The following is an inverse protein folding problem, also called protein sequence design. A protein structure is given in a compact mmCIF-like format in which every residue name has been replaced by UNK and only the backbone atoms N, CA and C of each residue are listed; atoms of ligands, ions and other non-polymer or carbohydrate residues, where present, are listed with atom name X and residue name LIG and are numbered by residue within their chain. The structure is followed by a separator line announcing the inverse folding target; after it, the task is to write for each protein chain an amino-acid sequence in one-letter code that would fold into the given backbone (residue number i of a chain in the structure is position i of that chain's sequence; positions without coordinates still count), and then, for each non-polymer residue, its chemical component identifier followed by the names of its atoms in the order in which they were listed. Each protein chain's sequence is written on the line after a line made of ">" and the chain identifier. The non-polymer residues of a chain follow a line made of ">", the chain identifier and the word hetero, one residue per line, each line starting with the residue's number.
data_IF_770028031791
#
_entry.id   IF_770028031791
#
_cell.length_a   1.000
_cell.length_b   1.000
_cell.length_c   1.000
_cell.angle_alpha   90.00
_cell.angle_beta   90.00
_cell.angle_gamma   90.00
#
_symmetry.space_group_name_H-M   'P 1'
#
loop_
_entity.id
_entity.type
_entity.pdbx_description
1 polymer ?
#
# COMPACT_ATOMS: atom_id res chain seq x y z
N UNK A 1 27.46 13.34 63.45
CA UNK A 1 27.96 12.25 62.22
C UNK A 1 26.33 12.64 61.09
N UNK A 2 27.11 13.07 60.52
CA UNK A 2 26.64 13.38 58.86
C UNK A 2 26.70 12.12 57.78
N UNK A 3 25.65 11.44 58.11
CA UNK A 3 25.29 10.52 56.85
C UNK A 3 25.62 10.61 55.98
N UNK A 4 26.54 9.87 54.34
CA UNK A 4 26.80 10.49 52.97
C UNK A 4 25.88 10.65 51.95
N UNK A 5 25.55 11.27 51.66
CA UNK A 5 25.66 11.73 50.16
C UNK A 5 25.68 10.83 48.51
N UNK A 6 24.73 9.79 48.74
CA UNK A 6 25.24 9.27 47.41
C UNK A 6 24.75 9.97 46.53
N UNK A 7 25.44 10.24 44.92
CA UNK A 7 24.88 10.75 44.09
C UNK A 7 24.27 9.84 43.23
N UNK A 8 23.17 9.78 42.37
CA UNK A 8 22.53 9.23 41.17
C UNK A 8 22.96 9.59 39.98
N UNK A 9 23.84 8.49 39.08
CA UNK A 9 24.82 8.45 38.03
C UNK A 9 23.30 9.04 37.06
N UNK A 10 23.77 9.83 36.13
CA UNK A 10 23.24 10.30 35.20
C UNK A 10 23.13 8.80 34.30
N UNK A 11 21.70 8.53 33.67
CA UNK A 11 21.48 7.64 32.53
C UNK A 11 21.50 8.12 31.48
N UNK A 12 22.33 8.32 31.15
CA UNK A 12 22.76 9.04 29.41
C UNK A 12 21.80 7.90 28.44
N UNK A 13 20.26 8.46 28.26
CA UNK A 13 19.43 7.64 27.27
C UNK A 13 20.30 7.90 25.41
N UNK A 14 20.90 7.09 25.11
CA UNK A 14 21.13 7.17 23.72
C UNK A 14 19.77 7.05 23.33
N UNK A 15 19.28 7.97 22.33
CA UNK A 15 18.00 7.97 21.76
C UNK A 15 18.81 7.32 20.29
N UNK A 16 18.94 6.13 19.82
CA UNK A 16 19.02 5.72 18.72
C UNK A 16 17.62 5.93 17.56
N UNK A 17 17.99 7.27 16.75
CA UNK A 17 17.60 7.69 15.80
C UNK A 17 17.33 7.14 14.91
N UNK A 18 16.74 6.14 14.43
CA UNK A 18 16.30 5.84 13.51
C UNK A 18 16.27 6.42 12.12
N UNK A 19 17.52 6.40 11.78
CA UNK A 19 17.22 6.91 10.22
C UNK A 19 16.58 5.83 9.32
N UNK A 20 15.45 6.12 9.35
CA UNK A 20 14.78 5.40 8.08
C UNK A 20 15.53 5.74 7.11
N UNK A 21 16.19 4.47 6.37
CA UNK A 21 17.35 4.88 5.13
C UNK A 21 16.23 4.98 3.86
N UNK A 22 16.54 6.34 3.08
CA UNK A 22 15.71 6.99 1.87
C UNK A 22 15.52 5.23 1.10
N UNK A 23 14.30 5.31 1.15
CA UNK A 23 13.85 4.08 0.08
C UNK A 23 14.14 4.61 -1.50
N UNK A 24 15.47 4.62 -1.88
CA UNK A 24 16.04 5.00 -3.26
C UNK A 24 14.44 4.39 -4.17
N UNK A 25 13.74 5.44 -4.68
CA UNK A 25 12.24 5.00 -5.54
C UNK A 25 12.85 4.19 -6.82
N UNK A 26 12.54 3.03 -7.10
CA UNK A 26 13.06 2.25 -7.93
C UNK A 26 13.20 2.85 -9.48
N UNK A 27 13.57 2.08 -10.13
CA UNK A 27 13.61 2.99 -11.90
C UNK A 27 11.85 2.32 -12.43
N UNK A 28 11.74 3.70 -12.73
CA UNK A 28 10.50 3.90 -13.58
C UNK A 28 10.94 2.73 -14.78
N UNK A 29 9.64 1.95 -14.48
CA UNK A 29 9.51 0.45 -15.32
C UNK A 29 8.07 1.54 -15.93
N UNK A 30 8.84 0.07 -17.61
CA UNK A 30 7.99 0.50 -18.70
C UNK A 30 6.61 -0.56 -18.79
N UNK A 31 5.71 -0.67 -18.78
CA UNK A 31 4.91 -1.84 -18.57
C UNK A 31 3.50 -1.94 -19.81
N UNK A 32 2.71 -2.84 -19.88
CA UNK A 32 1.89 -2.80 -20.82
C UNK A 32 0.30 -3.16 -19.69
N UNK A 33 -0.68 -2.54 -20.08
CA UNK A 33 -1.93 -2.79 -19.55
C UNK A 33 -2.63 -2.66 -20.65
N UNK A 34 -3.69 -3.78 -21.04
CA UNK A 34 -4.57 -3.52 -22.13
C UNK A 34 -4.46 -3.20 -23.22
N UNK A 35 -2.74 -3.15 -23.85
CA UNK A 35 -2.40 -3.29 -24.81
C UNK A 35 -2.04 -1.46 -24.92
N UNK A 36 -1.64 -1.08 -23.91
CA UNK A 36 -1.49 0.59 -23.88
C UNK A 36 -0.58 0.80 -23.02
N UNK A 37 1.50 1.00 -23.76
CA UNK A 37 2.10 1.41 -22.24
C UNK A 37 2.02 2.54 -21.48
N UNK A 38 2.25 1.88 -20.11
CA UNK A 38 1.85 2.71 -18.95
C UNK A 38 3.44 2.70 -18.12
N UNK A 39 3.46 4.12 -17.83
CA UNK A 39 4.52 3.40 -16.88
C UNK A 39 4.50 3.32 -15.16
N UNK A 40 5.56 2.54 -14.42
CA UNK A 40 5.26 2.48 -12.93
C UNK A 40 6.28 2.44 -12.07
N UNK A 41 6.21 2.33 -10.93
CA UNK A 41 7.06 2.06 -9.92
C UNK A 41 6.72 0.81 -9.59
N UNK A 42 7.75 0.01 -9.17
CA UNK A 42 7.60 -1.19 -8.67
C UNK A 42 7.54 -0.84 -6.93
N UNK A 43 6.67 -1.34 -6.62
CA UNK A 43 6.54 -1.64 -4.82
C UNK A 43 6.61 0.04 -4.69
N UNK A 44 7.11 0.85 -3.20
CA UNK A 44 7.02 1.70 -2.82
C UNK A 44 7.46 2.72 -3.29
N UNK A 45 6.60 4.24 -3.41
CA UNK A 45 7.54 5.37 -4.43
C UNK A 45 6.94 6.59 -3.17
N UNK A 46 7.78 7.56 -3.03
CA UNK A 46 7.76 8.89 -1.88
C UNK A 46 6.34 9.36 -2.27
N UNK A 47 6.03 9.33 -3.67
CA UNK A 47 4.36 10.63 -3.66
C UNK A 47 3.45 9.49 -3.50
N UNK A 48 3.47 8.07 -3.37
CA UNK A 48 2.76 7.45 -2.86
C UNK A 48 2.11 6.92 -1.21
N UNK A 49 1.32 7.30 -0.83
CA UNK A 49 1.08 7.43 0.51
C UNK A 49 1.20 5.99 1.04
N UNK A 50 1.94 6.38 2.12
CA UNK A 50 2.42 5.01 2.99
C UNK A 50 1.50 3.92 3.69
N UNK A 51 0.53 4.74 3.95
CA UNK A 51 -0.86 4.15 5.06
C UNK A 51 -1.35 3.19 3.71
N UNK A 52 -0.81 2.74 2.84
CA UNK A 52 -1.09 1.70 1.30
C UNK A 52 -0.39 0.25 2.09
N UNK A 53 0.60 1.05 2.92
CA UNK A 53 1.49 -0.39 2.38
C UNK A 53 2.42 -0.83 3.79
N UNK A 54 2.51 -1.97 3.95
CA UNK A 54 2.70 -2.98 4.90
C UNK A 54 1.71 -3.43 6.11
N UNK A 55 0.51 -3.33 5.60
CA UNK A 55 -0.91 -3.60 5.93
C UNK A 55 -1.57 -3.78 5.07
N UNK A 56 -2.49 -4.72 5.75
CA UNK A 56 -3.69 -5.30 5.07
C UNK A 56 -4.61 -4.44 4.73
N UNK A 57 -5.50 -3.86 3.52
CA UNK A 57 -6.12 -2.89 3.58
C UNK A 57 -7.90 -4.51 2.51
N UNK A 58 -8.25 -4.18 3.53
CA UNK A 58 -9.57 -4.94 3.56
C UNK A 58 -10.55 -4.00 3.52
N UNK A 59 -11.57 -4.85 2.90
CA UNK A 59 -13.12 -3.72 2.46
C UNK A 59 -13.73 -3.38 3.85
N UNK A 60 -14.38 -2.15 3.88
CA UNK A 60 -15.10 -1.44 4.76
C UNK A 60 -14.02 -1.21 5.77
N UNK A 61 -12.62 -1.39 5.69
CA UNK A 61 -11.55 -0.88 6.76
C UNK A 61 -11.37 -1.86 8.01
N UNK A 62 -11.95 -3.14 7.63
CA UNK A 62 -12.07 -4.06 8.39
C UNK A 62 -10.18 -4.29 8.63
N UNK A 63 -9.76 -4.83 10.10
CA UNK A 63 -8.20 -4.66 10.13
C UNK A 63 -7.97 -6.27 9.18
N UNK A 64 -8.68 -7.22 9.22
CA UNK A 64 -8.71 -8.50 8.46
C UNK A 64 -9.51 -9.10 7.55
N UNK A 65 -9.36 -10.16 6.84
CA UNK A 65 -10.12 -10.51 6.02
C UNK A 65 -11.34 -11.47 6.49
N UNK A 66 -12.88 -11.31 6.33
CA UNK A 66 -13.84 -11.78 6.47
C UNK A 66 -15.01 -12.34 5.73
N UNK A 67 -16.11 -12.86 6.06
CA UNK A 67 -16.38 -13.63 5.02
C UNK A 67 -17.59 -13.06 3.77
N UNK A 68 -17.17 -11.59 3.77
CA UNK A 68 -17.52 -10.54 2.74
C UNK A 68 -16.92 -9.49 2.35
N UNK A 69 -15.46 -9.99 2.64
CA UNK A 69 -14.71 -8.62 2.96
C UNK A 69 -12.96 -9.90 2.31
N UNK A 70 -12.79 -8.97 0.88
CA UNK A 70 -11.51 -9.51 0.55
C UNK A 70 -10.58 -8.34 1.06
N UNK A 71 -9.07 -8.71 1.10
CA UNK A 71 -7.65 -7.80 1.63
C UNK A 71 -6.64 -7.59 0.16
N UNK A 72 -6.28 -6.78 0.29
CA UNK A 72 -4.52 -6.58 -0.51
C UNK A 72 -3.99 -6.33 0.76
N UNK A 73 -2.21 -6.73 0.71
CA UNK A 73 -1.73 -6.08 0.48
C UNK A 73 -0.66 -5.55 0.30
N UNK A 74 0.28 -4.63 0.21
CA UNK A 74 0.90 -4.19 -0.42
C UNK A 74 2.56 -4.34 0.25
N UNK A 75 3.45 -4.81 0.24
CA UNK A 75 4.91 -4.56 0.20
C UNK A 75 5.62 -3.44 -0.37
N UNK A 76 6.79 -3.05 0.57
CA UNK A 76 7.51 -2.10 0.14
C UNK A 76 8.50 -2.49 -1.68
N UNK A 77 8.76 -3.64 -1.58
CA UNK A 77 9.73 -4.40 -1.89
C UNK A 77 8.83 -4.84 -3.75
N UNK A 78 7.40 -4.35 -3.64
CA UNK A 78 7.16 -4.63 -5.05
C UNK A 78 6.19 -6.22 -4.77
N UNK A 79 6.49 -6.71 -3.66
CA UNK A 79 5.54 -8.13 -3.66
C UNK A 79 4.03 -7.83 -3.02
N UNK A 80 3.01 -8.62 -2.75
CA UNK A 80 1.81 -8.40 -2.50
C UNK A 80 0.94 -9.84 -2.37
N UNK A 81 -0.30 -9.20 -1.56
CA UNK A 81 -1.50 -10.78 -1.70
C UNK A 81 -2.48 -9.82 -1.90
N UNK A 82 -3.13 -10.50 -2.74
CA UNK A 82 -4.73 -10.22 -3.00
C UNK A 82 -5.11 -11.25 -3.03
N UNK A 83 -6.68 -11.00 -2.43
CA UNK A 83 -7.61 -11.84 -1.93
C UNK A 83 -8.63 -11.01 -2.84
N UNK A 84 -9.55 -12.10 -3.43
CA UNK A 84 -11.18 -12.03 -3.92
C UNK A 84 -11.65 -12.44 -3.08
N UNK A 85 -13.03 -11.71 -2.24
CA UNK A 85 -14.74 -12.09 -2.09
C UNK A 85 -15.26 -12.76 -3.30
N UNK A 86 -15.11 -13.24 -3.98
CA UNK A 86 -16.06 -13.80 -5.43
C UNK A 86 -17.30 -14.42 -4.74
N UNK A 87 -17.39 -14.75 -3.63
CA UNK A 87 -19.31 -15.10 -2.93
C UNK A 87 -19.01 -15.40 -1.17
N UNK A 88 -19.96 -14.62 -0.87
CA UNK A 88 -20.21 -15.29 1.04
C UNK A 88 -19.86 -16.76 1.51
N UNK A 89 -18.37 -16.89 1.86
CA UNK A 89 -18.35 -18.57 2.12
C UNK A 89 -17.13 -18.80 1.31
N UNK A 90 -17.01 -18.70 0.28
CA UNK A 90 -16.23 -18.83 -0.64
C UNK A 90 -15.00 -17.92 -1.34
N UNK A 91 -13.92 -18.30 -0.17
CA UNK A 91 -12.74 -17.63 -0.02
C UNK A 91 -11.54 -18.22 -1.03
N UNK A 92 -11.32 -17.58 -2.09
CA UNK A 92 -9.32 -18.72 -2.77
C UNK A 92 -8.70 -18.04 -1.60
N UNK A 93 -7.52 -19.12 -1.75
CA UNK A 93 -6.59 -19.11 -1.09
C UNK A 93 -6.02 -17.24 -1.73
N UNK A 94 -5.25 -16.24 -0.89
CA UNK A 94 -4.40 -15.20 -1.07
C UNK A 94 -3.44 -15.81 -2.45
N UNK A 95 -3.48 -14.26 -3.68
CA UNK A 95 -2.96 -14.72 -4.61
C UNK A 95 -1.45 -13.86 -4.42
N UNK A 96 -0.57 -14.43 -5.05
CA UNK A 96 0.48 -13.48 -4.81
C UNK A 96 0.44 -12.91 -6.06
N UNK A 97 0.76 -11.34 -5.48
CA UNK A 97 1.04 -10.27 -6.82
C UNK A 97 2.33 -9.59 -7.20
N UNK A 98 2.53 -9.23 -8.28
CA UNK A 98 3.81 -8.16 -8.16
C UNK A 98 3.26 -6.92 -7.87
N UNK A 99 2.97 -5.62 -7.77
CA UNK A 99 2.42 -4.20 -8.26
C UNK A 99 3.14 -3.30 -8.08
N UNK A 100 2.84 -2.39 -8.88
CA UNK A 100 3.36 -1.24 -9.13
C UNK A 100 2.49 0.02 -9.22
N UNK A 101 3.11 1.27 -8.55
CA UNK A 101 2.46 1.92 -8.39
C UNK A 101 2.31 3.26 -10.08
N UNK A 102 1.56 3.50 -10.40
CA UNK A 102 1.29 4.12 -11.82
C UNK A 102 1.77 5.43 -11.64
N UNK A 103 3.04 6.00 -13.10
CA UNK A 103 2.79 6.82 -13.15
C UNK A 103 3.04 7.43 -14.69
N UNK A 104 3.30 9.02 -14.27
CA UNK A 104 3.13 9.60 -16.28
C UNK A 104 4.44 9.52 -16.98
N UNK A 105 4.59 9.93 -18.06
CA UNK A 105 5.79 9.55 -18.79
C UNK A 105 7.03 10.72 -18.29
N UNK A 106 7.01 11.23 -17.08
CA UNK A 106 7.70 12.10 -16.87
C UNK A 106 8.44 11.52 -15.40
N UNK A 107 7.59 10.03 -14.96
CA UNK A 107 7.65 9.47 -13.55
C UNK A 107 7.05 10.44 -12.10
N UNK A 108 5.74 11.12 -12.61
CA UNK A 108 5.30 11.72 -11.75
C UNK A 108 4.12 10.62 -11.26
N UNK A 109 4.20 10.08 -9.88
CA UNK A 109 3.07 9.26 -9.61
C UNK A 109 1.74 9.97 -9.78
N UNK A 110 0.97 8.75 -10.70
CA UNK A 110 -0.43 9.43 -11.22
C UNK A 110 -1.40 9.63 -10.37
N UNK A 111 -1.85 11.23 -10.13
CA UNK A 111 -3.04 11.07 -8.65
C UNK A 111 -4.07 11.60 -9.48
N UNK A 112 -5.94 11.53 -9.13
CA UNK A 112 -6.74 12.41 -9.24
C UNK A 112 -6.77 12.76 -7.89
N UNK A 113 -7.09 14.34 -7.43
CA UNK A 113 -7.50 14.56 -6.19
C UNK A 113 -8.83 15.35 -6.20
N UNK A 114 -9.93 15.05 -5.70
CA UNK A 114 -11.36 15.80 -5.12
C UNK A 114 -11.50 16.08 -4.17
N UNK A 115 -12.83 16.79 -3.68
CA UNK A 115 -13.31 17.06 -2.55
C UNK A 115 -13.25 16.28 -1.34
N UNK A 116 -13.59 14.85 -1.75
CA UNK A 116 -14.16 13.61 -1.01
C UNK A 116 -13.04 12.44 -1.05
N UNK A 117 -11.63 12.45 -1.74
CA UNK A 117 -11.13 12.02 -1.91
C UNK A 117 -9.98 12.20 -2.83
N UNK A 118 -8.56 11.38 -2.17
CA UNK A 118 -7.09 11.26 -3.22
C UNK A 118 -7.33 9.77 -3.79
N UNK A 119 -7.21 9.96 -5.22
CA UNK A 119 -7.27 8.37 -5.83
C UNK A 119 -5.74 8.25 -6.68
N UNK A 120 -4.92 7.45 -6.39
CA UNK A 120 -3.92 6.65 -6.82
C UNK A 120 -4.04 5.38 -7.71
N UNK A 121 -3.32 5.41 -8.50
CA UNK A 121 -3.55 3.88 -9.37
C UNK A 121 -2.80 2.91 -9.25
N UNK A 122 -2.57 1.92 -9.24
CA UNK A 122 -1.81 0.90 -9.12
C UNK A 122 -2.25 -0.11 -9.70
N UNK A 123 -1.32 -1.08 -10.35
CA UNK A 123 -1.37 -2.36 -11.25
C UNK A 123 -1.05 -3.36 -10.70
N UNK A 124 -1.28 -4.38 -10.87
CA UNK A 124 -1.30 -5.74 -9.73
C UNK A 124 -0.81 -6.50 -10.85
N UNK A 125 0.53 -7.18 -11.13
CA UNK A 125 0.23 -8.83 -12.30
C UNK A 125 0.14 -9.62 -11.32
N UNK A 126 -0.42 -10.95 -11.50
CA UNK A 126 -0.76 -12.23 -11.33
C UNK A 126 0.79 -12.76 -11.19
N UNK A 127 0.70 -14.34 -10.94
CA UNK A 127 1.10 -15.35 -11.39
C UNK A 127 1.22 -16.03 -12.80
N UNK A 128 0.02 -15.20 -13.55
CA UNK A 128 0.39 -15.86 -14.80
C UNK A 128 0.24 -14.62 -15.43
N UNK A 129 1.20 -13.46 -15.56
CA UNK A 129 0.71 -12.15 -16.34
C UNK A 129 -0.44 -11.13 -16.54
N UNK A 130 -1.27 -11.81 -15.94
CA UNK A 130 -2.43 -11.42 -15.93
C UNK A 130 -2.33 -9.71 -14.98
N UNK A 131 -2.61 -9.10 -15.83
CA UNK A 131 -2.58 -7.33 -15.32
C UNK A 131 -4.00 -6.93 -14.82
N UNK A 132 -4.09 -6.17 -13.78
CA UNK A 132 -5.27 -5.17 -13.52
C UNK A 132 -4.92 -4.15 -12.44
N UNK A 133 -5.65 -2.84 -12.61
CA UNK A 133 -5.25 -2.08 -12.40
C UNK A 133 -6.27 -1.79 -11.27
N UNK A 134 -6.19 -1.02 -10.37
CA UNK A 134 -7.16 -0.76 -9.12
C UNK A 134 -6.75 0.75 -8.43
N UNK A 135 -7.85 1.07 -8.18
CA UNK A 135 -7.34 2.62 -7.51
C UNK A 135 -7.60 2.12 -5.72
N UNK A 136 -6.24 3.18 -5.50
CA UNK A 136 -6.05 3.30 -4.09
C UNK A 136 -6.26 4.52 -3.64
N UNK A 137 -7.41 4.86 -2.92
CA UNK A 137 -8.16 5.74 -2.48
C UNK A 137 -8.31 6.15 -1.10
N UNK A 138 -7.81 7.15 -0.49
CA UNK A 138 -7.55 7.93 0.58
C UNK A 138 -8.82 8.68 0.83
N UNK A 139 -10.02 8.33 1.11
CA UNK A 139 -11.49 8.54 1.58
C UNK A 139 -11.37 9.94 2.49
N UNK A 140 -11.71 11.00 2.62
CA UNK A 140 -11.27 12.16 3.17
C UNK A 140 -12.48 12.32 4.20
N UNK A 141 -12.47 11.21 4.40
CA UNK A 141 -14.02 11.22 6.01
C UNK A 141 -13.29 11.25 6.62
N UNK A 142 -14.57 11.02 8.27
CA UNK A 142 -13.51 11.39 9.78
C UNK A 142 -14.08 10.17 10.21
N UNK A 143 -12.83 9.32 10.59
CA UNK A 143 -11.72 9.77 10.12
C UNK A 143 -11.33 9.33 8.84
N UNK A 144 -10.52 9.61 8.05
CA UNK A 144 -9.88 9.31 6.63
C UNK A 144 -9.11 7.60 6.91
N UNK A 145 -9.93 7.48 4.98
CA UNK A 145 -9.61 5.53 5.38
C UNK A 145 -8.72 5.61 4.16
N UNK A 146 -7.55 4.78 3.93
CA UNK A 146 -7.37 4.11 3.23
C UNK A 146 -8.26 2.72 2.01
N UNK A 147 -8.55 2.68 1.36
CA UNK A 147 -8.83 2.05 0.35
C UNK A 147 -8.64 1.65 -0.97
N UNK A 148 -8.14 0.02 -1.07
CA UNK A 148 -8.18 -0.32 -2.30
C UNK A 148 -9.11 -1.61 -2.67
N UNK A 149 -10.36 -1.39 -3.38
CA UNK A 149 -11.15 -2.57 -3.57
C UNK A 149 -10.61 -3.82 -4.05
N UNK A 150 -10.46 -4.65 -3.40
CA UNK A 150 -10.27 -5.75 -3.53
C UNK A 150 -11.24 -6.83 -4.65
N UNK A 151 -12.54 -6.34 -4.62
CA UNK A 151 -13.63 -7.19 -5.64
C UNK A 151 -13.31 -6.42 -6.80
N UNK A 152 -13.28 -7.42 -7.84
CA UNK A 152 -13.07 -6.68 -9.29
C UNK A 152 -15.05 -6.76 -9.98
N UNK A 153 -15.10 -5.65 -9.39
CA UNK A 153 -16.32 -5.71 -10.24
C UNK A 153 -16.26 -5.42 -11.43
N UNK A 154 -16.65 -6.08 -12.47
CA UNK A 154 -17.11 -5.80 -13.94
C UNK A 154 -18.58 -4.77 -13.75
N UNK A 155 -17.17 -3.55 -14.17
CA UNK A 155 -18.06 -2.52 -14.61
C UNK A 155 -18.98 -2.98 -16.35
N UNK A 156 -20.65 -3.16 -16.11
CA UNK A 156 -21.27 -3.77 -16.96
C UNK A 156 -20.85 -2.52 -18.00
#
# INVERSE_FOLDING_TARGET
>A
MVKGRAKPLALVAIAAAMVAAPTLAGPLTPLTYRDKPVNGYLGGHEDFPAVFVGQNLCENGSPAPDARSGCVKLEADGSGTWENDVAPGRRPAPENITWYVIADQQGTVTKVSSSDADTYFVLFEFAGGEKRAFPARIVKDTPARAVIDSKYRVIP
#
